data_IF_315958192061
#
_entry.id   IF_315958192061
#
_cell.length_a   1.000
_cell.length_b   1.000
_cell.length_c   1.000
_cell.angle_alpha   90.00
_cell.angle_beta   90.00
_cell.angle_gamma   90.00
#
_symmetry.space_group_name_H-M   'P 1'
#
loop_
_entity.id
_entity.type
_entity.pdbx_description
1 polymer ?
#
# COMPACT_ATOMS: atom_id res chain seq x y z
N UNK A 1 5.44 31.95 -56.85
CA UNK A 1 5.44 30.81 -56.60
C UNK A 1 6.61 30.13 -55.50
N UNK A 2 6.50 30.29 -54.46
CA UNK A 2 6.93 29.20 -53.47
C UNK A 2 6.62 29.45 -51.86
N UNK A 3 5.27 28.94 -51.47
CA UNK A 3 5.10 29.25 -49.60
C UNK A 3 5.83 28.12 -49.26
N UNK A 4 7.16 28.37 -48.51
CA UNK A 4 8.01 27.35 -47.55
C UNK A 4 6.98 27.47 -46.45
N UNK A 5 6.42 26.41 -46.12
CA UNK A 5 5.70 25.92 -44.53
C UNK A 5 6.29 25.62 -44.12
N UNK A 6 6.74 26.43 -42.56
CA UNK A 6 7.62 25.92 -41.45
C UNK A 6 6.83 24.71 -40.74
N UNK A 7 7.00 23.67 -40.58
CA UNK A 7 6.75 22.65 -39.93
C UNK A 7 7.23 23.15 -38.77
N UNK A 8 5.98 23.11 -37.47
CA UNK A 8 5.93 23.89 -36.28
C UNK A 8 6.10 22.17 -35.64
N UNK A 9 6.86 21.73 -34.77
CA UNK A 9 7.30 20.67 -34.41
C UNK A 9 6.88 20.82 -32.78
N UNK A 10 5.87 20.45 -32.40
CA UNK A 10 4.93 20.24 -31.45
C UNK A 10 5.63 19.30 -30.32
N UNK A 11 6.70 19.75 -29.35
CA UNK A 11 7.14 18.83 -28.41
C UNK A 11 5.79 19.11 -27.19
N UNK A 12 4.89 17.71 -27.19
CA UNK A 12 4.22 17.25 -26.03
C UNK A 12 5.10 17.45 -25.12
N UNK A 13 5.53 18.40 -23.81
CA UNK A 13 6.21 17.69 -22.33
C UNK A 13 4.71 16.90 -21.88
N UNK A 14 5.14 15.39 -21.41
CA UNK A 14 4.28 15.14 -20.47
C UNK A 14 4.69 15.36 -19.55
N UNK A 15 3.50 16.61 -18.85
CA UNK A 15 3.68 17.07 -17.34
C UNK A 15 3.37 15.54 -16.45
N UNK A 16 4.41 14.49 -16.17
CA UNK A 16 4.15 13.63 -15.21
C UNK A 16 3.67 14.43 -13.62
N UNK A 17 2.48 14.70 -13.39
CA UNK A 17 2.09 14.88 -12.27
C UNK A 17 2.10 14.10 -11.38
N UNK A 18 3.54 14.14 -10.95
CA UNK A 18 3.84 14.15 -9.39
C UNK A 18 2.92 15.23 -8.47
N UNK A 19 1.68 14.99 -7.49
CA UNK A 19 1.04 15.34 -6.83
C UNK A 19 1.86 14.99 -5.61
N UNK A 20 2.69 16.18 -5.03
CA UNK A 20 2.86 15.66 -3.76
C UNK A 20 1.85 15.54 -2.70
N UNK A 21 1.71 14.23 -2.60
CA UNK A 21 1.39 14.00 -1.25
C UNK A 21 1.55 14.45 0.01
N UNK A 22 0.87 15.94 0.04
CA UNK A 22 1.70 16.39 1.31
C UNK A 22 0.52 16.55 2.21
N UNK A 23 0.56 15.83 3.41
CA UNK A 23 -0.84 16.13 4.53
C UNK A 23 -1.14 16.92 5.11
N UNK A 24 -2.26 17.57 4.71
CA UNK A 24 -2.93 18.89 5.50
C UNK A 24 -2.87 18.51 7.39
N UNK A 25 -2.29 19.71 7.82
CA UNK A 25 -2.45 19.86 8.75
C UNK A 25 -4.16 19.51 9.47
N UNK A 26 -4.49 19.17 10.82
CA UNK A 26 -5.65 19.21 11.59
C UNK A 26 -5.88 20.20 11.76
N UNK A 27 -7.14 20.62 10.66
CA UNK A 27 -7.94 22.25 10.77
C UNK A 27 -8.93 22.04 11.51
N UNK A 28 -8.53 22.56 12.97
CA UNK A 28 -9.95 22.79 13.83
C UNK A 28 -10.44 23.95 14.00
N UNK A 29 -11.43 24.50 13.39
CA UNK A 29 -12.44 25.64 13.42
C UNK A 29 -13.13 25.84 14.33
N UNK A 30 -13.02 26.81 15.05
CA UNK A 30 -13.65 27.66 16.37
C UNK A 30 -13.14 26.91 17.47
N UNK A 31 -12.44 27.63 18.54
CA UNK A 31 -11.85 27.39 19.35
C UNK A 31 -12.64 28.32 20.51
N UNK A 32 -13.95 27.76 20.69
CA UNK A 32 -14.89 28.39 22.01
C UNK A 32 -14.42 28.18 23.11
N UNK A 33 -14.28 28.88 24.11
CA UNK A 33 -13.71 28.96 25.34
C UNK A 33 -14.09 27.59 26.49
N UNK A 34 -14.34 26.25 25.83
CA UNK A 34 -14.89 25.12 27.04
C UNK A 34 -14.44 24.26 26.48
N UNK A 35 -12.80 23.94 26.65
CA UNK A 35 -12.51 22.51 26.62
C UNK A 35 -13.14 21.03 25.41
N UNK A 36 -13.00 21.71 24.56
CA UNK A 36 -14.25 20.87 23.75
C UNK A 36 -13.07 19.72 22.71
N UNK A 37 -12.97 18.69 22.93
CA UNK A 37 -11.83 17.83 22.50
C UNK A 37 -11.88 18.12 20.95
N UNK A 38 -10.99 18.55 20.07
CA UNK A 38 -10.48 18.41 18.81
C UNK A 38 -10.61 17.01 17.91
N UNK A 39 -11.77 16.50 17.46
CA UNK A 39 -12.38 15.49 16.92
C UNK A 39 -12.07 15.12 15.22
N UNK A 40 -10.96 14.65 15.18
CA UNK A 40 -10.79 14.79 13.42
C UNK A 40 -12.01 13.70 12.79
N UNK A 41 -12.48 14.25 11.68
CA UNK A 41 -14.16 13.58 11.17
C UNK A 41 -13.71 12.68 10.17
N UNK A 42 -14.54 11.22 10.24
CA UNK A 42 -14.67 9.63 9.56
C UNK A 42 -13.73 9.91 8.52
N UNK A 43 -14.68 11.22 7.64
CA UNK A 43 -14.49 11.60 6.64
C UNK A 43 -12.63 11.92 6.40
N UNK A 44 -12.43 12.66 7.44
CA UNK A 44 -10.71 13.31 7.12
C UNK A 44 -9.86 12.05 7.32
N UNK A 45 -10.21 10.99 8.48
CA UNK A 45 -9.39 9.80 8.57
C UNK A 45 -9.80 8.93 7.47
N UNK A 46 -10.62 8.78 6.95
CA UNK A 46 -11.13 8.00 5.76
C UNK A 46 -9.84 8.31 4.27
N UNK A 47 -9.98 9.25 4.02
CA UNK A 47 -8.96 10.13 3.37
C UNK A 47 -7.86 10.09 3.23
N UNK A 48 -7.28 10.08 4.52
CA UNK A 48 -5.79 10.75 5.23
C UNK A 48 -5.61 8.72 4.98
N UNK A 49 -6.38 7.86 5.01
CA UNK A 49 -5.97 6.28 5.36
C UNK A 49 -6.01 6.13 3.54
N UNK A 50 -6.75 6.74 2.40
CA UNK A 50 -6.97 6.26 1.26
C UNK A 50 -5.07 6.47 0.82
N UNK A 51 -5.34 7.67 1.01
CA UNK A 51 -3.81 8.55 0.63
C UNK A 51 -2.75 8.11 0.92
N UNK A 52 -3.03 7.68 2.19
CA UNK A 52 -1.50 6.43 2.64
C UNK A 52 -1.31 5.55 2.16
N UNK A 53 -2.47 4.65 2.07
CA UNK A 53 -2.70 3.29 1.20
C UNK A 53 -1.74 3.25 -0.31
N UNK A 54 -2.44 4.28 -0.89
CA UNK A 54 -2.01 5.13 -2.17
C UNK A 54 -0.25 5.04 -2.15
N UNK A 55 -0.16 5.83 -1.45
CA UNK A 55 1.28 6.05 -1.12
C UNK A 55 2.50 4.91 -1.30
N UNK A 56 1.70 3.81 -0.25
CA UNK A 56 2.59 2.68 0.17
C UNK A 56 2.52 2.27 -1.05
N UNK A 57 0.96 1.27 -1.84
CA UNK A 57 1.60 0.99 -3.10
C UNK A 57 2.25 1.47 -4.04
N UNK A 58 1.91 2.92 -4.24
CA UNK A 58 2.90 3.40 -5.66
C UNK A 58 4.38 2.94 -5.20
N UNK A 59 5.20 3.55 -3.86
CA UNK A 59 6.25 3.17 -3.37
C UNK A 59 6.50 1.62 -3.38
N UNK A 60 5.46 0.73 -3.33
CA UNK A 60 5.82 -0.71 -3.96
C UNK A 60 6.06 -1.08 -5.50
N UNK A 61 5.42 -0.18 -6.26
CA UNK A 61 5.48 -0.48 -7.51
C UNK A 61 6.95 0.06 -7.80
N UNK A 62 7.48 1.29 -7.86
CA UNK A 62 9.03 1.39 -8.09
C UNK A 62 9.88 1.15 -7.18
N UNK A 63 9.29 0.34 -6.15
CA UNK A 63 10.31 -0.62 -5.42
C UNK A 63 11.26 -1.18 -6.27
N UNK A 64 9.60 -2.28 -6.64
CA UNK A 64 9.43 -3.74 -7.30
C UNK A 64 10.37 -3.30 -8.94
N UNK A 65 10.34 -2.04 -9.27
CA UNK A 65 11.20 -1.54 -10.94
C UNK A 65 12.28 -1.85 -10.70
N UNK A 66 12.86 -1.35 -9.08
CA UNK A 66 13.82 -0.57 -8.92
C UNK A 66 15.15 -2.22 -8.80
N UNK A 67 14.18 -3.35 -7.95
CA UNK A 67 14.60 -4.55 -7.58
C UNK A 67 14.98 -5.66 -8.85
N UNK A 68 14.02 -5.35 -9.75
CA UNK A 68 14.12 -5.78 -10.95
C UNK A 68 15.68 -5.39 -12.10
N UNK A 69 15.65 -4.01 -11.66
CA UNK A 69 16.62 -3.35 -12.64
C UNK A 69 18.33 -4.16 -12.01
N UNK A 70 17.95 -4.19 -10.28
CA UNK A 70 19.17 -4.52 -9.63
C UNK A 70 19.69 -5.32 -10.45
N UNK A 71 18.52 -6.28 -10.19
CA UNK A 71 18.96 -8.27 -10.46
C UNK A 71 19.32 -8.05 -12.19
N UNK A 72 18.86 -7.57 -12.74
CA UNK A 72 19.43 -7.41 -14.25
C UNK A 72 20.55 -7.20 -14.59
N UNK A 73 21.51 -6.47 -13.63
CA UNK A 73 22.11 -5.70 -13.68
C UNK A 73 23.63 -6.71 -12.95
N UNK A 74 22.98 -7.73 -12.16
CA UNK A 74 23.48 -8.77 -11.47
C UNK A 74 23.75 -10.07 -12.42
N UNK A 75 23.24 -9.92 -13.56
CA UNK A 75 22.97 -10.84 -14.52
C UNK A 75 22.30 -11.68 -14.08
N UNK A 76 21.42 -11.97 -13.36
CA UNK A 76 20.52 -12.58 -12.29
C UNK A 76 18.92 -12.50 -13.34
N UNK A 77 18.41 -13.03 -14.46
CA UNK A 77 17.41 -13.35 -15.33
C UNK A 77 16.33 -13.98 -14.41
N UNK A 78 15.74 -13.21 -14.49
CA UNK A 78 14.09 -13.98 -14.54
C UNK A 78 13.97 -15.06 -13.34
N UNK A 79 13.76 -14.42 -11.52
CA UNK A 79 13.63 -14.63 -10.52
C UNK A 79 11.67 -15.02 -10.53
N UNK A 80 11.74 -16.11 -11.69
CA UNK A 80 10.19 -16.23 -11.70
C UNK A 80 9.46 -16.75 -10.93
N UNK A 81 8.98 -15.52 -10.30
CA UNK A 81 7.37 -15.80 -9.16
C UNK A 81 6.10 -16.12 -10.47
N UNK A 82 5.72 -17.31 -10.29
CA UNK A 82 4.55 -17.87 -10.81
C UNK A 82 3.49 -16.55 -10.36
N UNK A 83 3.03 -15.87 -11.56
CA UNK A 83 1.54 -15.35 -11.45
C UNK A 83 0.50 -15.64 -10.46
N UNK A 84 0.43 -16.93 -10.19
CA UNK A 84 -0.43 -17.61 -8.62
C UNK A 84 0.09 -17.58 -7.73
N UNK A 85 1.61 -17.31 -7.47
CA UNK A 85 2.19 -17.06 -6.01
C UNK A 85 1.10 -16.42 -5.41
N UNK A 86 0.58 -17.27 -4.22
CA UNK A 86 -0.10 -16.73 -2.99
C UNK A 86 0.68 -15.86 -2.09
N UNK A 87 0.27 -14.43 -2.09
CA UNK A 87 1.34 -13.32 -1.51
C UNK A 87 1.13 -13.22 0.21
N UNK A 88 0.01 -13.19 0.63
CA UNK A 88 -0.49 -13.43 2.02
C UNK A 88 -1.38 -14.51 2.42
N UNK A 89 -1.86 -15.12 3.89
CA UNK A 89 -2.57 -16.15 4.16
C UNK A 89 -4.10 -16.24 3.25
N UNK A 90 -4.17 -17.18 3.22
CA UNK A 90 -5.25 -17.70 1.92
C UNK A 90 -6.97 -16.89 2.52
N UNK A 91 -6.53 -15.92 3.67
CA UNK A 91 -8.19 -15.63 4.51
C UNK A 91 -8.42 -14.20 3.48
N UNK A 92 -7.59 -13.51 2.90
CA UNK A 92 -8.28 -12.29 2.07
C UNK A 92 -8.10 -12.53 0.79
N UNK A 93 -9.23 -13.11 0.03
CA UNK A 93 -9.28 -12.87 -1.41
C UNK A 93 -9.80 -11.40 -1.84
N UNK A 94 -9.48 -11.36 -3.00
CA UNK A 94 -9.93 -10.09 -3.90
C UNK A 94 -11.29 -10.39 -4.44
N UNK A 95 -12.24 -9.55 -4.16
CA UNK A 95 -13.33 -9.52 -4.60
C UNK A 95 -13.56 -9.18 -5.50
N UNK A 96 -13.87 -10.19 -6.56
CA UNK A 96 -13.84 -10.18 -7.87
C UNK A 96 -15.32 -10.10 -9.31
N UNK A 97 -16.43 -9.63 -8.29
CA UNK A 97 -17.70 -9.54 -8.94
C UNK A 97 -18.33 -8.19 -7.77
N UNK A 98 -19.15 -7.25 -8.68
CA UNK A 98 -19.92 -6.53 -8.23
C UNK A 98 -20.72 -7.01 -6.91
N UNK A 99 -21.72 -8.11 -7.26
CA UNK A 99 -22.41 -8.86 -6.59
C UNK A 99 -21.63 -9.47 -4.99
N UNK A 100 -19.98 -10.00 -5.24
CA UNK A 100 -19.55 -10.33 -4.12
C UNK A 100 -19.14 -8.56 -3.56
N UNK A 101 -18.92 -7.73 -4.12
CA UNK A 101 -18.53 -5.98 -3.14
C UNK A 101 -19.45 -5.78 -2.75
N UNK A 102 -21.34 -6.02 -3.04
CA UNK A 102 -22.42 -5.92 -2.41
C UNK A 102 -22.39 -6.78 -1.20
N UNK A 103 -21.63 -7.54 -1.21
CA UNK A 103 -22.25 -8.71 -0.33
C UNK A 103 -21.20 -8.45 1.26
N UNK A 104 -19.85 -8.27 1.00
CA UNK A 104 -19.05 -7.82 1.95
C UNK A 104 -19.56 -6.78 3.27
N UNK A 105 -19.09 -6.86 4.67
CA UNK A 105 -19.48 -5.99 5.10
C UNK A 105 -18.10 -5.03 5.48
N UNK A 106 -18.23 -4.17 6.05
CA UNK A 106 -17.45 -2.97 6.59
C UNK A 106 -16.73 -3.97 7.45
N UNK A 107 -17.14 -4.26 7.82
CA UNK A 107 -16.41 -5.45 9.34
C UNK A 107 -15.49 -5.91 8.46
N UNK A 108 -15.47 -6.84 7.79
CA UNK A 108 -14.65 -7.65 7.16
C UNK A 108 -13.77 -7.56 5.96
N UNK A 109 -14.23 -5.84 5.85
CA UNK A 109 -12.77 -5.10 5.03
C UNK A 109 -12.17 -4.12 6.07
N UNK A 110 -12.46 -3.83 7.33
CA UNK A 110 -11.84 -3.19 8.07
C UNK A 110 -10.59 -4.33 8.61
N UNK A 111 -11.23 -5.42 8.70
CA UNK A 111 -10.36 -7.15 9.77
C UNK A 111 -9.40 -7.06 8.46
N UNK A 112 -9.51 -7.43 7.07
CA UNK A 112 -8.70 -7.78 5.88
C UNK A 112 -7.70 -6.92 5.91
N UNK A 113 -8.04 -5.09 5.90
CA UNK A 113 -7.12 -4.14 5.88
C UNK A 113 -6.21 -4.71 6.90
N UNK A 114 -6.49 -4.64 7.82
CA UNK A 114 -6.05 -5.00 9.63
C UNK A 114 -4.99 -6.01 9.22
N UNK A 115 -5.45 -7.19 9.22
CA UNK A 115 -4.60 -8.21 8.75
C UNK A 115 -3.22 -8.42 8.09
N UNK A 116 -3.62 -7.70 6.59
CA UNK A 116 -2.79 -7.47 5.57
C UNK A 116 -1.53 -6.31 6.07
N UNK A 117 -2.00 -5.52 6.70
CA UNK A 117 -0.98 -4.64 7.21
C UNK A 117 -0.17 -5.29 8.20
N UNK A 118 -0.75 -6.00 9.09
CA UNK A 118 0.02 -6.50 9.91
C UNK A 118 1.22 -7.60 9.61
N UNK A 119 0.59 -8.20 8.82
CA UNK A 119 0.97 -9.30 8.12
C UNK A 119 2.55 -8.70 7.48
N UNK A 120 2.49 -7.58 6.53
CA UNK A 120 3.44 -7.38 5.82
C UNK A 120 4.93 -6.31 6.89
N UNK A 121 4.04 -6.13 7.97
CA UNK A 121 5.13 -5.27 8.95
C UNK A 121 6.65 -5.87 8.91
N UNK A 122 6.64 -7.13 9.63
CA UNK A 122 8.04 -7.90 9.89
C UNK A 122 8.31 -7.95 8.65
N UNK A 123 7.85 -8.55 7.68
CA UNK A 123 8.62 -9.19 6.12
C UNK A 123 9.14 -7.49 5.65
N UNK A 124 8.57 -6.56 5.72
CA UNK A 124 9.21 -5.14 4.90
C UNK A 124 10.24 -4.95 6.04
N UNK A 125 10.59 -5.14 7.23
CA UNK A 125 11.76 -4.72 8.09
C UNK A 125 12.48 -5.47 7.87
N UNK A 126 12.53 -6.98 7.58
CA UNK A 126 13.64 -7.89 7.04
C UNK A 126 14.18 -7.44 6.19
N UNK A 127 13.26 -7.45 4.52
CA UNK A 127 13.85 -6.58 3.76
C UNK A 127 15.16 -5.46 3.66
N UNK A 128 14.38 -4.86 4.40
CA UNK A 128 14.68 -3.08 4.68
C UNK A 128 16.39 -3.65 5.23
N UNK A 129 16.21 -4.58 6.13
CA UNK A 129 17.95 -5.17 6.96
C UNK A 129 18.55 -5.90 5.68
N UNK A 130 18.06 -6.74 5.03
CA UNK A 130 18.80 -7.19 4.11
C UNK A 130 19.60 -6.64 2.75
N UNK A 131 18.75 -5.45 2.90
CA UNK A 131 19.02 -4.45 1.65
C UNK A 131 20.08 -3.36 1.77
N UNK A 132 20.46 -3.43 3.44
CA UNK A 132 21.85 -2.63 3.87
C UNK A 132 23.33 -3.57 3.90
N UNK A 133 22.65 -5.10 3.88
CA UNK A 133 23.94 -5.67 3.35
C UNK A 133 24.71 -5.72 1.90
N UNK A 134 23.36 -5.79 0.71
CA UNK A 134 24.21 -5.61 -0.16
C UNK A 134 25.05 -4.79 -0.87
N UNK A 135 25.90 -5.39 -1.19
CA UNK A 135 26.60 -4.35 -2.56
C UNK A 135 26.08 -3.95 -3.23
N UNK A 136 26.21 -2.09 -3.74
CA UNK A 136 25.87 -2.01 -5.02
C UNK A 136 24.09 -1.85 -4.82
N UNK A 137 23.26 -1.73 -4.02
CA UNK A 137 22.05 -1.58 -3.19
C UNK A 137 21.82 0.17 -4.20
N UNK A 138 20.79 0.21 -5.05
CA UNK A 138 20.48 1.19 -5.32
C UNK A 138 19.86 2.06 -4.31
N UNK A 139 20.13 3.11 -3.81
CA UNK A 139 20.08 4.18 -3.06
C UNK A 139 18.15 4.67 -2.39
N UNK A 140 17.95 4.50 -4.19
CA UNK A 140 16.99 4.83 -4.10
C UNK A 140 15.75 3.86 -3.92
N UNK A 141 16.27 2.67 -4.27
CA UNK A 141 15.61 1.04 -3.18
C UNK A 141 15.63 0.99 -1.46
N UNK A 142 16.42 1.29 -1.77
CA UNK A 142 16.78 1.36 0.03
C UNK A 142 16.00 2.49 0.49
N UNK A 143 15.81 4.10 -0.22
CA UNK A 143 15.24 5.02 0.83
C UNK A 143 13.66 4.23 0.86
N UNK A 144 13.05 3.99 -0.14
CA UNK A 144 11.82 3.31 -0.80
C UNK A 144 11.46 2.21 0.53
N UNK A 145 12.43 1.37 0.82
CA UNK A 145 12.00 0.35 1.46
C UNK A 145 11.46 0.88 2.87
N UNK A 146 12.97 1.82 3.61
CA UNK A 146 12.82 2.60 4.46
C UNK A 146 11.50 3.44 4.68
N UNK A 147 10.91 4.12 3.85
CA UNK A 147 9.49 4.90 3.57
C UNK A 147 8.52 3.54 3.56
N UNK A 148 8.65 2.48 3.12
CA UNK A 148 7.32 1.91 3.21
C UNK A 148 7.14 1.19 4.68
N UNK A 149 8.43 0.66 5.16
CA UNK A 149 8.20 0.25 6.21
C UNK A 149 7.81 0.85 7.64
N UNK A 150 8.19 2.57 7.55
CA UNK A 150 8.05 3.15 8.33
C UNK A 150 6.33 3.61 8.27
N UNK A 151 5.76 3.91 7.19
CA UNK A 151 4.43 4.42 6.38
C UNK A 151 2.91 3.01 6.99
N UNK A 152 3.61 1.67 6.88
CA UNK A 152 2.77 0.46 6.91
C UNK A 152 2.49 0.37 8.38
N UNK A 153 3.25 0.74 9.15
CA UNK A 153 3.31 0.79 10.91
C UNK A 153 2.17 1.97 11.18
N UNK A 154 2.23 3.20 10.75
CA UNK A 154 1.25 3.93 10.71
C UNK A 154 0.62 4.16 9.72
N UNK A 155 -0.14 2.94 9.01
CA UNK A 155 -1.25 3.10 8.26
C UNK A 155 -2.16 2.01 9.63
N UNK A 156 -1.58 1.27 9.87
CA UNK A 156 -1.84 0.24 10.96
C UNK A 156 -2.55 0.77 12.29
N UNK A 157 -1.93 1.98 12.50
CA UNK A 157 -2.43 2.44 13.54
C UNK A 157 -4.02 3.21 13.11
N UNK A 158 -3.49 4.49 11.70
CA UNK A 158 -5.08 4.67 11.31
C UNK A 158 -6.36 3.51 11.22
N UNK A 159 -5.44 2.48 10.66
CA UNK A 159 -6.76 1.34 10.92
C UNK A 159 -7.37 0.89 11.97
N UNK A 160 -6.43 1.15 12.82
CA UNK A 160 -7.29 0.62 14.29
C UNK A 160 -8.04 1.91 14.80
N UNK A 161 -7.76 2.95 14.18
CA UNK A 161 -8.62 3.77 14.92
C UNK A 161 -9.81 4.13 14.29
N UNK A 162 -10.05 4.19 12.63
CA UNK A 162 -11.00 3.06 11.98
C UNK A 162 -11.99 2.10 12.48
N UNK A 163 -11.52 1.59 13.02
CA UNK A 163 -12.22 0.09 13.11
C UNK A 163 -12.79 0.08 14.80
N UNK A 164 -12.41 1.09 15.25
CA UNK A 164 -12.89 1.80 16.69
C UNK A 164 -14.21 2.67 16.67
N UNK A 165 -14.00 3.46 15.41
CA UNK A 165 -14.70 4.66 14.71
C UNK A 165 -15.85 3.97 14.17
N UNK A 166 -15.76 2.75 13.11
CA UNK A 166 -16.87 2.72 12.50
C UNK A 166 -17.71 1.11 13.36
N UNK A 167 -17.04 0.50 13.81
CA UNK A 167 -17.28 -0.58 14.49
C UNK A 167 -17.33 -0.52 16.30
N UNK A 168 -17.27 0.78 16.85
CA UNK A 168 -17.10 0.82 18.24
C UNK A 168 -16.41 -0.26 18.73
N UNK A 169 -16.18 0.18 20.31
CA UNK A 169 -15.26 -0.65 21.22
C UNK A 169 -15.06 -2.37 20.99
N UNK A 170 -16.05 -2.92 20.60
CA UNK A 170 -16.11 -4.49 20.67
C UNK A 170 -15.12 -4.53 19.26
N UNK A 171 -15.18 -4.01 18.20
CA UNK A 171 -14.57 -3.88 16.67
C UNK A 171 -12.99 -4.58 16.70
N UNK A 172 -12.18 -4.65 17.58
CA UNK A 172 -11.37 -5.49 17.86
C UNK A 172 -11.37 -6.34 17.75
N UNK A 173 -12.12 -7.55 17.88
CA UNK A 173 -12.05 -8.89 18.30
C UNK A 173 -11.82 -9.44 16.85
N UNK A 174 -10.19 -10.12 16.38
CA UNK A 174 -10.09 -10.52 15.66
C UNK A 174 -10.21 -12.40 15.75
N UNK A 175 -11.00 -12.95 15.15
CA UNK A 175 -10.52 -14.37 15.42
C UNK A 175 -9.31 -14.61 14.18
N UNK A 176 -8.24 -15.66 15.18
CA UNK A 176 -6.98 -15.63 14.97
C UNK A 176 -6.73 -16.29 13.65
N UNK A 177 -6.06 -14.86 13.02
CA UNK A 177 -5.06 -15.38 11.54
C UNK A 177 -4.09 -16.79 12.23
N UNK A 178 -3.86 -17.70 11.39
CA UNK A 178 -2.84 -18.33 12.40
C UNK A 178 -2.09 -17.69 11.06
N UNK A 179 -0.65 -17.81 12.65
CA UNK A 179 0.60 -17.06 12.05
C UNK A 179 1.55 -18.34 11.41
N UNK A 180 1.35 -18.53 9.93
CA UNK A 180 2.04 -20.02 9.27
C UNK A 180 3.24 -18.92 9.37
N UNK A 181 4.28 -19.20 10.24
CA UNK A 181 5.69 -18.42 10.11
C UNK A 181 6.44 -19.51 9.35
N UNK A 182 6.28 -20.28 7.98
CA UNK A 182 7.63 -21.26 7.31
C UNK A 182 8.59 -20.36 7.85
N UNK A 183 9.70 -20.49 8.71
CA UNK A 183 10.86 -19.45 8.93
C UNK A 183 11.79 -20.53 8.27
N UNK A 184 12.35 -20.26 7.22
CA UNK A 184 13.45 -20.80 6.55
C UNK A 184 14.46 -20.06 6.45
N UNK A 185 15.47 -20.47 7.15
CA UNK A 185 16.62 -20.55 7.58
C UNK A 185 17.83 -21.13 6.77
N UNK A 186 18.60 -20.70 5.27
CA UNK A 186 19.33 -21.09 4.63
C UNK A 186 20.14 -19.78 3.92
N UNK A 187 21.68 -19.75 4.23
CA UNK A 187 22.13 -18.93 4.17
C UNK A 187 23.40 -19.36 2.80
N UNK A 188 22.75 -18.74 1.64
CA UNK A 188 23.19 -18.21 0.25
C UNK A 188 22.63 -16.69 -0.04
N UNK A 189 23.51 -16.13 -0.68
CA UNK A 189 23.25 -14.61 -1.06
C UNK A 189 21.89 -14.45 -1.77
N UNK A 190 22.06 -15.88 -2.94
CA UNK A 190 21.02 -15.56 -3.93
C UNK A 190 19.79 -16.12 -3.12
N UNK A 191 19.86 -16.71 -2.53
CA UNK A 191 18.57 -17.22 -2.02
C UNK A 191 17.78 -16.38 -0.86
N UNK A 192 18.70 -15.04 -0.34
CA UNK A 192 17.91 -14.10 0.20
C UNK A 192 17.65 -13.01 -0.40
N UNK A 193 18.81 -12.93 -1.81
CA UNK A 193 17.77 -12.18 -2.90
C UNK A 193 16.55 -12.42 -3.36
N UNK A 194 16.63 -13.81 -3.23
CA UNK A 194 14.97 -14.41 -4.00
C UNK A 194 13.48 -14.26 -3.12
N UNK A 195 14.55 -14.09 -1.69
CA UNK A 195 13.46 -14.54 -0.58
C UNK A 195 12.89 -12.69 -0.58
N UNK A 196 13.87 -11.84 -0.73
CA UNK A 196 13.29 -10.22 -0.66
C UNK A 196 12.87 -9.67 -1.54
N UNK A 197 13.26 -10.47 -3.14
CA UNK A 197 12.54 -10.06 -4.06
C UNK A 197 11.28 -10.43 -4.45
N UNK A 198 10.36 -12.13 -3.22
CA UNK A 198 9.58 -12.18 -3.74
C UNK A 198 8.53 -11.59 -2.65
N UNK A 199 9.21 -11.57 -1.22
CA UNK A 199 8.56 -10.33 -0.41
C UNK A 199 8.24 -9.07 -1.21
N UNK A 200 8.88 -8.54 -1.68
CA UNK A 200 8.72 -7.12 -2.78
C UNK A 200 7.44 -7.18 -3.67
N UNK A 201 7.53 -8.22 -4.45
CA UNK A 201 6.65 -8.40 -5.91
C UNK A 201 5.02 -9.13 -4.96
N UNK A 202 4.88 -9.20 -3.58
CA UNK A 202 4.02 -9.83 -3.00
C UNK A 202 3.45 -8.91 -2.39
N UNK A 203 4.09 -8.08 -1.69
CA UNK A 203 4.14 -6.53 -1.05
C UNK A 203 3.11 -5.60 -2.10
N UNK A 204 3.49 -5.89 -3.08
CA UNK A 204 2.76 -4.55 -3.86
C UNK A 204 1.51 -5.13 -4.58
N UNK A 205 1.01 -6.33 -4.41
CA UNK A 205 0.25 -6.96 -5.00
C UNK A 205 -0.71 -6.46 -3.68
N UNK A 206 -0.52 -7.25 -2.84
CA UNK A 206 -1.59 -6.90 -1.17
C UNK A 206 -1.42 -5.39 -0.65
N UNK A 207 -0.77 -4.40 -0.97
CA UNK A 207 -0.84 -2.90 -0.96
C UNK A 207 -1.50 -1.96 -2.10
N UNK A 208 -1.66 -2.61 -3.57
CA UNK A 208 -3.37 -2.56 -4.36
C UNK A 208 -4.34 -2.93 -4.03
N UNK A 209 -4.44 -4.39 -3.01
CA UNK A 209 -5.31 -4.53 -2.43
C UNK A 209 -5.85 -3.91 -1.32
N UNK A 210 -5.07 -3.40 -0.29
CA UNK A 210 -5.38 -2.66 0.82
C UNK A 210 -5.82 -0.80 0.12
N UNK A 211 -5.29 -0.82 -0.54
CA UNK A 211 -5.81 0.32 -1.27
C UNK A 211 -7.32 0.55 -2.30
N UNK A 212 -7.40 -0.41 -2.65
CA UNK A 212 -8.67 -0.75 -2.84
C UNK A 212 -10.19 -0.81 -2.10
N UNK A 213 -9.36 -2.06 -0.82
CA UNK A 213 -10.41 -1.89 0.27
C UNK A 213 -10.82 -0.61 0.71
N UNK A 214 -9.83 -0.17 1.38
CA UNK A 214 -9.77 1.64 1.85
C UNK A 214 -10.81 2.60 0.99
N UNK A 215 -10.50 2.73 -0.03
CA UNK A 215 -11.36 3.17 -1.40
C UNK A 215 -12.50 2.56 -1.66
N UNK A 216 -12.99 1.21 -1.69
CA UNK A 216 -14.51 0.98 -1.12
C UNK A 216 -15.16 1.09 -0.14
N UNK A 217 -13.88 1.04 1.15
CA UNK A 217 -14.90 1.48 2.33
C UNK A 217 -15.07 2.85 2.69
N UNK A 218 -13.98 3.93 1.98
CA UNK A 218 -14.50 5.14 2.14
C UNK A 218 -15.60 5.84 1.13
N UNK A 219 -16.24 5.05 -0.43
CA UNK A 219 -17.26 5.25 -0.74
C UNK A 219 -18.32 4.76 -0.59
N UNK A 220 -18.50 3.77 0.53
CA UNK A 220 -19.60 3.18 1.38
C UNK A 220 -20.15 4.14 2.52
N UNK A 221 -19.37 5.13 2.92
CA UNK A 221 -19.03 5.51 4.20
C UNK A 221 -19.54 7.04 4.25
N UNK A 222 -19.07 7.35 2.86
CA UNK A 222 -19.32 9.03 2.37
C UNK A 222 -19.90 9.31 1.04
N UNK A 223 -19.93 8.10 0.11
CA UNK A 223 -20.54 8.55 -1.37
C UNK A 223 -21.41 7.56 -1.64
N UNK A 224 -22.29 7.33 -1.04
CA UNK A 224 -23.70 6.48 -1.54
C UNK A 224 -23.62 5.86 -2.57
N UNK A 225 -23.76 6.81 -3.16
CA UNK A 225 -24.52 7.29 -4.59
C UNK A 225 -24.14 7.25 -5.86
N UNK A 226 -22.53 6.75 -5.56
CA UNK A 226 -21.37 6.98 -6.84
C UNK A 226 -20.30 5.16 -6.93
N UNK A 227 -20.90 4.75 -5.73
CA UNK A 227 -19.68 3.63 -6.00
C UNK A 227 -20.35 2.83 -7.20
N UNK A 228 -20.23 3.00 -7.74
CA UNK A 228 -20.54 2.17 -9.86
C UNK A 228 -19.26 2.10 -10.09
N UNK A 229 -18.06 1.89 -9.86
CA UNK A 229 -16.93 2.20 -10.62
C UNK A 229 -15.58 1.37 -9.93
N UNK A 230 -16.35 0.87 -8.76
CA UNK A 230 -15.41 -0.44 -8.03
C UNK A 230 -15.20 -1.38 -8.79
#
# INVERSE_FOLDING_TARGET
MKKTTVLQVCVAFVLCSLQPMTGSPVDCPDQDTAGTSCTISLEKLLERAVQHAELIHHMSEESKLLFDEMLNSFGVVNLHISEGTMCSPKSVPVPMSKTEIQQISDKWLLHSVLILVQFWINPLVDVQASLMNYENVPSALLNRSKLMSSKIISLEQGILVLIRQILGEGGLVLEGAEDTSDRFVSSDMLETVRRDYSVIYCFRKDAHKIQTFLKLLKCRQIDKENCSFF
#
